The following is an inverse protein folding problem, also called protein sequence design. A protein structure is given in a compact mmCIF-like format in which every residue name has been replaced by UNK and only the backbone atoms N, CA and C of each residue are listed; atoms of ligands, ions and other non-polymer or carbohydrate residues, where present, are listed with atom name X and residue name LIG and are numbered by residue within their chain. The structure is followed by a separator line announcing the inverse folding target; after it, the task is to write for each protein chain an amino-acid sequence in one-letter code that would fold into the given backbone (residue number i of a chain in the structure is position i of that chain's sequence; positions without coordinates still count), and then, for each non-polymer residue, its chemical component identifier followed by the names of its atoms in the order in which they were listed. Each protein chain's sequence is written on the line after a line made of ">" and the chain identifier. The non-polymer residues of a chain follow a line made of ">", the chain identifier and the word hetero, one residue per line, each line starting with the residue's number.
data_IF_168573759604
#
_entry.id   IF_168573759604
#
_cell.length_a   1.000
_cell.length_b   1.000
_cell.length_c   1.000
_cell.angle_alpha   90.00
_cell.angle_beta   90.00
_cell.angle_gamma   90.00
#
_symmetry.space_group_name_H-M   'P 1'
#
loop_
_entity.id
_entity.type
_entity.pdbx_description
1 polymer ?
#
# COMPACT_ATOMS: atom_id res chain seq x y z
N UNK A 1 1.18 -63.17 33.29
CA UNK A 1 0.36 -62.62 32.04
C UNK A 1 -0.17 -61.02 32.89
N UNK A 2 0.17 -59.99 31.80
CA UNK A 2 0.41 -58.52 32.09
C UNK A 2 -1.14 -57.61 32.03
N UNK A 3 -1.59 -57.19 32.75
CA UNK A 3 -3.15 -56.50 32.74
C UNK A 3 -2.31 -54.94 31.61
N UNK A 4 -3.66 -54.85 30.67
CA UNK A 4 -3.30 -53.24 29.75
C UNK A 4 -3.39 -52.37 30.38
N UNK A 5 -2.73 -51.41 30.06
CA UNK A 5 -2.44 -50.22 30.34
C UNK A 5 -3.56 -48.98 29.53
N UNK A 6 -3.70 -48.23 30.53
CA UNK A 6 -4.82 -47.18 30.72
C UNK A 6 -4.25 -46.14 29.39
N UNK A 7 -5.89 -45.73 28.54
CA UNK A 7 -5.50 -45.00 27.23
C UNK A 7 -5.68 -43.72 28.26
N UNK A 8 -4.55 -43.09 27.87
CA UNK A 8 -3.74 -41.49 28.51
C UNK A 8 -4.81 -41.04 27.73
N UNK A 9 -5.78 -40.21 28.00
CA UNK A 9 -5.73 -38.19 28.11
C UNK A 9 -5.31 -37.84 26.58
N UNK A 10 -6.61 -37.48 25.79
CA UNK A 10 -6.22 -36.67 24.54
C UNK A 10 -5.48 -35.87 24.22
N UNK A 11 -4.49 -35.44 23.68
CA UNK A 11 -3.84 -33.78 23.39
C UNK A 11 -4.87 -33.40 21.63
N UNK A 12 -6.12 -32.81 21.53
CA UNK A 12 -6.50 -31.76 20.97
C UNK A 12 -5.35 -30.70 20.66
N UNK A 13 -4.30 -30.83 19.93
CA UNK A 13 -4.04 -29.27 18.94
C UNK A 13 -3.67 -29.87 17.72
N UNK A 14 -4.02 -29.30 16.56
CA UNK A 14 -3.83 -29.07 15.24
C UNK A 14 -2.44 -28.70 15.18
N UNK A 15 -1.58 -28.84 14.33
CA UNK A 15 0.04 -28.49 14.16
C UNK A 15 -0.41 -27.65 13.71
N UNK A 16 0.49 -26.65 14.56
CA UNK A 16 1.07 -25.03 14.30
C UNK A 16 1.90 -25.33 12.98
N UNK A 17 1.58 -25.67 11.70
CA UNK A 17 2.41 -24.85 10.59
C UNK A 17 3.54 -23.67 10.86
N UNK A 18 4.44 -23.72 10.11
CA UNK A 18 5.11 -22.53 10.28
C UNK A 18 4.73 -21.30 9.50
N UNK A 19 4.17 -19.92 10.50
CA UNK A 19 3.50 -19.24 9.55
C UNK A 19 4.45 -18.42 8.78
N UNK A 20 4.54 -18.39 7.44
CA UNK A 20 5.31 -17.50 6.84
C UNK A 20 4.93 -15.95 7.50
N UNK A 21 6.09 -15.45 8.28
CA UNK A 21 6.38 -14.51 9.07
C UNK A 21 6.91 -13.85 7.48
N UNK A 22 5.90 -13.21 6.50
CA UNK A 22 5.98 -12.33 5.47
C UNK A 22 6.14 -11.06 6.31
N UNK A 23 6.80 -10.72 6.88
CA UNK A 23 7.24 -9.15 7.13
C UNK A 23 7.76 -8.59 5.38
N UNK A 24 7.44 -8.15 4.85
CA UNK A 24 8.23 -7.50 3.74
C UNK A 24 9.23 -7.15 4.24
N UNK A 25 10.47 -6.99 3.65
CA UNK A 25 11.82 -6.46 3.59
C UNK A 25 11.35 -4.82 3.92
N UNK A 26 11.46 -4.19 5.38
CA UNK A 26 11.64 -3.09 5.81
C UNK A 26 12.48 -2.17 4.21
N UNK A 27 11.43 -1.35 3.57
CA UNK A 27 11.78 -0.45 2.85
C UNK A 27 11.28 1.11 3.04
N UNK A 28 12.13 0.66 4.80
CA UNK A 28 12.70 1.75 5.68
C UNK A 28 13.85 2.66 5.35
N UNK A 29 14.69 2.23 4.45
CA UNK A 29 15.59 2.66 4.07
C UNK A 29 15.81 3.46 2.53
N UNK A 30 14.54 3.67 1.83
CA UNK A 30 14.13 4.06 0.39
C UNK A 30 14.32 5.44 0.57
N UNK A 31 16.18 5.92 1.40
CA UNK A 31 16.28 7.38 0.85
C UNK A 31 15.87 7.64 -0.48
N UNK A 32 15.03 9.10 -0.63
CA UNK A 32 14.52 9.30 -2.12
C UNK A 32 15.59 9.22 -2.81
N UNK A 33 16.11 8.26 -3.64
CA UNK A 33 16.46 8.03 -4.62
C UNK A 33 16.23 8.86 -6.13
N UNK A 34 16.95 10.20 -5.75
CA UNK A 34 16.34 11.43 -6.50
C UNK A 34 15.28 11.36 -7.50
N UNK A 35 13.78 11.46 -6.39
CA UNK A 35 12.99 11.12 -7.10
C UNK A 35 12.31 12.46 -7.84
N UNK A 36 12.46 12.27 -9.44
CA UNK A 36 11.84 13.44 -10.52
C UNK A 36 9.94 13.44 -10.21
N UNK A 37 9.81 14.12 -9.56
CA UNK A 37 8.24 14.74 -9.15
C UNK A 37 7.61 15.24 -10.02
N UNK A 38 6.78 15.46 -10.73
CA UNK A 38 5.82 16.41 -11.64
C UNK A 38 4.67 16.43 -11.22
N UNK A 39 4.48 18.34 -10.86
CA UNK A 39 3.09 18.21 -10.58
C UNK A 39 1.99 18.68 -11.78
N UNK A 40 0.99 18.44 -12.01
CA UNK A 40 0.28 18.62 -12.66
C UNK A 40 -1.02 19.05 -12.29
N UNK A 41 -2.12 19.98 -12.55
CA UNK A 41 -3.24 20.94 -12.40
C UNK A 41 -4.49 19.60 -12.63
N UNK A 42 -5.34 19.22 -11.96
CA UNK A 42 -6.07 18.19 -12.40
C UNK A 42 -7.20 18.32 -13.95
N UNK A 43 -7.31 20.45 -13.95
CA UNK A 43 -7.90 21.03 -15.07
C UNK A 43 -7.12 20.85 -16.25
N UNK A 44 -5.89 20.13 -16.30
CA UNK A 44 -4.92 20.29 -17.25
C UNK A 44 -4.06 18.64 -17.32
N UNK A 45 -5.04 17.66 -16.92
CA UNK A 45 -4.43 16.67 -16.93
C UNK A 45 -4.70 15.67 -18.40
N UNK A 46 -3.92 15.72 -18.99
CA UNK A 46 -4.20 14.91 -19.96
C UNK A 46 -3.64 13.49 -19.90
N UNK A 47 -4.64 12.20 -20.44
CA UNK A 47 -4.09 10.86 -19.91
C UNK A 47 -2.76 10.31 -20.87
N UNK A 48 -2.64 10.89 -22.13
CA UNK A 48 -1.09 10.32 -22.74
C UNK A 48 0.15 10.84 -22.13
N UNK A 49 0.54 12.27 -21.79
CA UNK A 49 0.98 12.73 -20.78
C UNK A 49 1.30 12.51 -19.13
N UNK A 50 0.36 12.03 -18.45
CA UNK A 50 0.59 11.47 -17.36
C UNK A 50 1.59 9.78 -17.83
N UNK A 51 0.98 8.99 -18.45
CA UNK A 51 1.46 8.42 -18.95
C UNK A 51 3.18 8.03 -19.13
N UNK A 52 3.45 9.06 -20.15
CA UNK A 52 4.92 9.12 -20.46
C UNK A 52 5.64 9.79 -19.29
N UNK A 53 5.08 10.14 -18.41
CA UNK A 53 6.00 10.50 -17.44
C UNK A 53 6.46 9.39 -16.41
N UNK A 54 5.21 8.38 -16.50
CA UNK A 54 5.00 6.88 -15.46
C UNK A 54 6.11 5.78 -16.18
N UNK A 55 6.03 5.77 -17.70
CA UNK A 55 6.80 5.13 -18.11
C UNK A 55 8.57 5.62 -18.02
N UNK A 56 8.71 6.80 -17.80
CA UNK A 56 9.84 7.58 -17.49
C UNK A 56 10.86 7.30 -16.26
N UNK A 57 9.53 6.57 -15.13
CA UNK A 57 9.82 6.57 -14.01
C UNK A 57 9.68 7.54 -13.01
N UNK A 58 9.04 8.67 -13.54
CA UNK A 58 8.82 9.44 -12.71
C UNK A 58 7.46 9.54 -11.43
N UNK A 59 7.72 10.16 -10.47
CA UNK A 59 6.14 10.33 -9.88
C UNK A 59 5.53 11.19 -10.08
N UNK A 60 3.97 11.65 -10.71
CA UNK A 60 3.08 12.08 -10.98
C UNK A 60 2.01 12.58 -10.02
N UNK A 61 1.99 13.46 -9.21
CA UNK A 61 1.92 14.31 -8.40
C UNK A 61 0.33 15.47 -9.15
N UNK A 62 -0.95 14.90 -9.08
CA UNK A 62 -2.30 15.98 -9.83
C UNK A 62 -2.71 16.21 -8.28
N UNK A 63 -3.11 17.81 -8.41
CA UNK A 63 -3.62 18.66 -7.49
C UNK A 63 -4.96 18.95 -8.07
N UNK A 64 -6.14 19.07 -7.41
CA UNK A 64 -7.42 19.30 -7.54
C UNK A 64 -7.46 20.66 -6.62
N UNK A 65 -7.45 21.91 -7.33
CA UNK A 65 -8.00 23.07 -6.83
C UNK A 65 -9.41 23.10 -6.73
N UNK A 66 -10.13 23.50 -5.02
CA UNK A 66 -11.06 23.57 -4.77
C UNK A 66 -11.82 24.11 -5.77
N UNK A 67 -13.17 24.21 -6.28
CA UNK A 67 -14.07 24.79 -6.99
C UNK A 67 -14.10 26.10 -6.31
N UNK A 68 -13.74 27.37 -6.23
CA UNK A 68 -13.77 28.69 -5.52
C UNK A 68 -15.57 28.58 -5.70
N UNK A 69 -16.08 28.77 -4.56
CA UNK A 69 -17.72 28.85 -4.88
C UNK A 69 -17.87 30.26 -4.91
N UNK A 70 -18.61 30.72 -6.03
CA UNK A 70 -19.05 31.86 -6.49
C UNK A 70 -19.21 32.67 -5.20
N UNK A 71 -18.27 33.74 -5.23
CA UNK A 71 -17.96 34.40 -3.90
C UNK A 71 -19.23 35.39 -3.97
N UNK A 72 -20.03 35.04 -3.19
CA UNK A 72 -21.59 36.21 -2.89
C UNK A 72 -20.95 37.68 -3.18
N UNK A 73 -20.74 37.59 -4.41
CA UNK A 73 -20.17 39.46 -4.69
C UNK A 73 -21.79 40.12 -4.38
N UNK A 74 -21.79 40.65 -3.49
CA UNK A 74 -22.73 41.99 -3.18
C UNK A 74 -24.48 41.38 -2.89
N UNK A 75 -24.74 41.38 -0.81
CA UNK A 75 -25.15 42.68 -0.83
C UNK A 75 -26.18 44.27 -1.87
#
# INVERSE_FOLDING_TARGET
>A
MTAPQPADDAPSVPQDGPRPTGEPPGDADARPRDATVVVLSARDVRLPDVLRHLEAGRTVLIVSAPDEPPGDAGS
#
